data_IF_574491326605
#
_entry.id   IF_574491326605
#
_cell.length_a   1.000
_cell.length_b   1.000
_cell.length_c   1.000
_cell.angle_alpha   90.00
_cell.angle_beta   90.00
_cell.angle_gamma   90.00
#
_symmetry.space_group_name_H-M   'P 1'
#
loop_
_entity.id
_entity.type
_entity.pdbx_description
1 polymer ?
#
# COMPACT_ATOMS: atom_id res chain seq x y z
N UNK A 1 13.74 -9.03 -5.02
CA UNK A 1 12.42 -8.97 -5.64
C UNK A 1 11.49 -8.12 -5.76
N UNK A 2 11.08 -7.93 -6.95
CA UNK A 2 10.27 -6.64 -6.90
C UNK A 2 8.40 -7.18 -6.39
N UNK A 3 8.04 -6.33 -5.21
CA UNK A 3 7.30 -6.43 -4.69
C UNK A 3 6.29 -5.52 -5.64
N UNK A 4 5.48 -6.34 -6.55
CA UNK A 4 4.26 -6.03 -7.16
C UNK A 4 3.34 -6.44 -6.76
N UNK A 5 2.61 -5.42 -6.39
CA UNK A 5 0.59 -5.15 -6.05
C UNK A 5 -0.27 -4.99 -7.52
N UNK A 6 -1.20 -5.11 -7.63
CA UNK A 6 -2.59 -4.96 -8.21
C UNK A 6 -3.81 -4.51 -7.78
N UNK A 7 -3.84 -3.05 -7.47
CA UNK A 7 -4.71 -2.73 -6.90
C UNK A 7 -6.33 -1.98 -7.60
N UNK A 8 -7.27 -2.02 -7.68
CA UNK A 8 -8.07 -0.69 -8.00
C UNK A 8 -9.05 0.09 -7.18
N UNK A 9 -7.97 1.35 -7.57
CA UNK A 9 -8.48 2.63 -6.79
C UNK A 9 -8.93 3.84 -8.04
N UNK A 10 -10.15 4.22 -7.30
CA UNK A 10 -11.25 5.08 -7.85
C UNK A 10 -11.50 4.26 -8.95
N UNK A 11 -11.79 4.64 -10.57
CA UNK A 11 -11.85 3.87 -11.63
C UNK A 11 -11.00 3.34 -12.52
N UNK A 12 -9.59 3.47 -12.01
CA UNK A 12 -8.35 2.86 -12.14
C UNK A 12 -8.25 1.67 -11.62
N UNK A 13 -7.40 0.24 -12.61
CA UNK A 13 -6.05 -0.26 -11.92
C UNK A 13 -4.81 -0.03 -11.60
N UNK A 14 -4.64 0.00 -10.82
CA UNK A 14 -2.98 0.37 -10.53
C UNK A 14 -2.49 -0.70 -10.50
N UNK A 15 -0.41 -0.67 -11.19
CA UNK A 15 0.02 -2.22 -10.99
C UNK A 15 1.11 -0.83 -10.22
N UNK A 16 1.24 -1.37 -8.86
CA UNK A 16 2.44 -0.41 -7.76
C UNK A 16 3.76 -1.18 -7.18
N UNK A 17 4.42 -0.50 -7.51
CA UNK A 17 6.25 -1.87 -7.36
C UNK A 17 6.55 -0.87 -5.57
N UNK A 18 6.37 -1.28 -5.06
CA UNK A 18 6.35 -1.00 -3.17
C UNK A 18 7.64 -0.98 -2.97
N UNK A 19 8.57 -1.31 -3.82
CA UNK A 19 10.28 -0.74 -3.57
C UNK A 19 10.52 0.57 -3.91
N UNK A 20 9.20 1.23 -5.06
CA UNK A 20 8.97 2.49 -5.66
C UNK A 20 8.50 3.53 -4.74
N UNK A 21 7.49 3.04 -3.47
CA UNK A 21 7.16 3.84 -3.06
C UNK A 21 7.78 4.55 -1.95
N UNK A 22 7.82 5.64 -1.73
CA UNK A 22 8.77 6.04 -0.68
C UNK A 22 8.77 6.58 0.45
N UNK A 23 7.26 6.26 1.30
CA UNK A 23 6.75 6.63 2.47
C UNK A 23 5.33 5.62 2.49
N UNK A 24 4.98 4.99 3.41
CA UNK A 24 3.52 4.35 3.76
C UNK A 24 3.00 4.87 4.96
N UNK A 25 1.92 5.48 5.03
CA UNK A 25 0.90 6.26 6.16
C UNK A 25 0.03 5.27 6.97
N UNK A 26 0.32 4.61 8.05
CA UNK A 26 -1.11 4.05 8.54
C UNK A 26 -2.10 4.55 9.55
N UNK A 27 -3.52 4.70 8.89
CA UNK A 27 -3.96 5.09 9.35
C UNK A 27 -5.15 4.60 10.69
N UNK A 28 -5.31 4.99 11.58
CA UNK A 28 -6.51 4.68 12.39
C UNK A 28 -7.89 3.74 11.70
N UNK A 29 -8.39 2.53 11.88
CA UNK A 29 -9.39 1.98 11.34
C UNK A 29 -8.52 1.34 9.99
N UNK A 30 -7.74 0.19 10.26
CA UNK A 30 -7.23 -0.13 9.46
C UNK A 30 -7.19 -0.23 7.60
N UNK A 31 -6.72 1.30 8.05
CA UNK A 31 -6.31 1.54 6.39
C UNK A 31 -4.22 2.18 5.86
N UNK A 32 -4.47 1.87 4.98
CA UNK A 32 -2.92 1.84 4.51
C UNK A 32 -3.31 2.66 3.45
N UNK A 33 -1.84 4.36 3.07
CA UNK A 33 -1.89 5.22 2.37
C UNK A 33 -0.87 5.78 1.64
N UNK A 34 -0.70 5.38 0.84
CA UNK A 34 1.22 5.78 0.29
C UNK A 34 0.94 7.06 -1.12
N UNK A 35 1.54 7.98 -1.17
CA UNK A 35 2.31 8.62 -2.50
C UNK A 35 2.39 8.07 -3.36
N UNK A 36 1.97 7.69 -4.93
CA UNK A 36 3.05 7.87 -5.94
C UNK A 36 4.04 8.73 -6.50
N UNK A 37 5.02 8.41 -7.07
CA UNK A 37 6.00 9.24 -7.35
C UNK A 37 5.98 10.86 -8.31
N UNK A 38 4.63 11.04 -8.75
CA UNK A 38 3.96 11.56 -9.97
C UNK A 38 3.39 13.18 -8.44
N UNK A 39 3.35 12.53 -7.22
CA UNK A 39 2.86 13.31 -6.01
C UNK A 39 1.69 13.90 -5.93
N UNK A 40 1.03 13.35 -6.87
CA UNK A 40 -0.66 13.93 -6.95
C UNK A 40 -1.85 13.13 -6.62
N UNK A 41 -1.32 11.67 -6.40
CA UNK A 41 -1.96 10.26 -6.17
C UNK A 41 -1.72 10.00 -4.96
N UNK A 42 -2.40 10.04 -4.12
CA UNK A 42 -2.27 9.65 -2.60
C UNK A 42 -3.65 7.76 -3.02
N UNK A 43 -3.30 6.69 -3.21
CA UNK A 43 -3.79 5.69 -2.93
C UNK A 43 -4.00 5.16 -1.32
N UNK A 44 -4.93 5.01 -1.23
CA UNK A 44 -5.57 4.22 0.40
C UNK A 44 -6.02 3.14 0.34
N UNK A 45 -5.22 1.85 0.76
CA UNK A 45 -6.02 0.44 0.24
C UNK A 45 -6.84 0.25 2.14
N UNK A 46 -7.62 -0.09 2.17
CA UNK A 46 -8.42 -0.75 3.24
C UNK A 46 -8.66 -1.88 3.29
N UNK A 47 -8.82 -2.42 4.71
CA UNK A 47 -8.82 -4.14 4.70
C UNK A 47 -10.08 -4.46 4.31
N UNK A 48 -11.23 -4.00 4.09
CA UNK A 48 -12.60 -3.82 3.35
C UNK A 48 -12.36 -3.97 2.25
N UNK A 49 -12.19 -2.86 1.34
CA UNK A 49 -11.61 -2.70 -0.16
C UNK A 49 -11.07 -4.05 -0.74
N UNK A 50 -9.95 -3.89 -0.13
CA UNK A 50 -8.61 -5.28 -1.00
C UNK A 50 -8.16 -5.48 0.15
N UNK A 51 -8.44 -6.18 0.97
CA UNK A 51 -7.81 -6.98 1.80
C UNK A 51 -6.38 -7.74 1.33
N UNK A 52 -6.49 -8.34 0.30
CA UNK A 52 -5.58 -8.55 -0.37
C UNK A 52 -4.19 -8.10 -0.05
N UNK A 53 -4.25 -6.86 -1.04
CA UNK A 53 -3.27 -5.73 -1.33
C UNK A 53 -3.25 -5.36 -0.08
N UNK A 54 -3.45 -4.99 0.80
CA UNK A 54 -3.56 -4.60 2.48
C UNK A 54 -2.42 -5.38 3.39
N UNK A 55 -2.90 -6.92 3.19
CA UNK A 55 -1.85 -7.70 4.11
C UNK A 55 -0.66 -7.76 3.42
N UNK A 56 -0.19 -7.75 1.91
CA UNK A 56 1.08 -7.55 1.01
C UNK A 56 1.51 -6.37 1.63
N UNK A 57 0.59 -5.61 1.59
CA UNK A 57 1.71 -3.69 2.01
C UNK A 57 2.03 -4.04 3.54
N UNK A 58 1.05 -4.73 4.40
CA UNK A 58 1.41 -4.50 5.62
C UNK A 58 2.97 -5.71 5.97
N UNK A 59 2.90 -7.45 5.52
CA UNK A 59 4.34 -7.79 5.01
C UNK A 59 5.30 -6.94 4.47
N UNK A 60 4.73 -6.39 3.61
CA UNK A 60 6.09 -5.94 3.13
C UNK A 60 6.71 -4.49 3.77
N UNK A 61 5.91 -4.45 4.24
CA UNK A 61 6.50 -3.17 5.85
C UNK A 61 7.51 -3.69 6.74
N UNK A 62 6.40 -5.03 7.60
CA UNK A 62 7.39 -5.59 8.34
C UNK A 62 8.71 -6.37 7.88
N UNK A 63 8.67 -6.73 6.66
CA UNK A 63 9.89 -7.29 6.09
C UNK A 63 10.79 -6.32 5.88
N UNK A 64 10.50 -5.06 5.26
CA UNK A 64 11.74 -4.27 5.12
C UNK A 64 11.83 -3.62 6.28
N UNK A 65 11.31 -3.27 7.60
CA UNK A 65 11.43 -2.20 8.34
C UNK A 65 11.60 -2.92 9.71
N UNK A 66 10.93 -3.83 9.84
CA UNK A 66 10.75 -4.66 10.96
C UNK A 66 9.39 -4.17 11.75
N UNK A 67 9.28 -3.42 11.28
CA UNK A 67 7.59 -2.87 12.06
C UNK A 67 6.16 -3.30 11.72
N UNK A 68 6.09 -4.13 12.78
CA UNK A 68 4.53 -4.97 12.50
C UNK A 68 3.75 -3.55 12.66
N UNK A 69 2.96 -3.45 11.68
CA UNK A 69 1.51 -2.29 12.20
C UNK A 69 0.29 -3.26 12.19
N UNK A 70 -1.11 -3.25 12.81
CA UNK A 70 -1.73 -3.64 13.44
C UNK A 70 -3.22 -3.82 12.53
#
# INVERSE_FOLDING_TARGET
>A
MAYWIKLNFERNTYVVDLDRVTAFCYVPNARVSFALLDGNTTIIVTQQSDPDSYQTILDYVEKRTGFTLP
#
